data_IF_054037167875
#
_entry.id   IF_054037167875
#
_cell.length_a   1.000
_cell.length_b   1.000
_cell.length_c   1.000
_cell.angle_alpha   90.00
_cell.angle_beta   90.00
_cell.angle_gamma   90.00
#
_symmetry.space_group_name_H-M   'P 1'
#
loop_
_entity.id
_entity.type
_entity.pdbx_description
1 polymer ?
#
# COMPACT_ATOMS: atom_id res chain seq x y z
N UNK A 1 12.89 19.15 -31.96
CA UNK A 1 13.71 19.45 -33.59
C UNK A 1 13.13 18.24 -34.69
N UNK A 2 12.80 18.26 -35.50
CA UNK A 2 12.15 17.66 -36.80
C UNK A 2 13.63 17.29 -37.66
N UNK A 3 13.78 15.74 -37.12
CA UNK A 3 15.25 15.49 -38.33
C UNK A 3 14.66 14.56 -39.58
N UNK A 4 14.35 15.32 -40.66
CA UNK A 4 14.20 14.83 -42.14
C UNK A 4 15.87 14.38 -42.95
N UNK A 5 16.74 14.14 -42.23
CA UNK A 5 17.78 13.61 -42.74
C UNK A 5 18.67 12.81 -41.86
N UNK A 6 20.26 12.93 -41.37
CA UNK A 6 21.29 12.60 -40.86
C UNK A 6 21.34 12.77 -39.11
N UNK A 7 21.30 12.36 -38.23
CA UNK A 7 21.88 12.77 -37.01
C UNK A 7 22.91 11.26 -36.90
N UNK A 8 24.18 11.68 -36.40
CA UNK A 8 24.96 10.87 -36.30
C UNK A 8 25.80 11.25 -34.99
N UNK A 9 25.62 10.25 -34.40
CA UNK A 9 26.51 10.03 -33.48
C UNK A 9 27.42 9.34 -33.02
N UNK A 10 28.65 9.74 -33.59
CA UNK A 10 30.19 9.10 -33.08
C UNK A 10 30.02 8.69 -31.87
N UNK A 11 31.21 7.45 -32.42
CA UNK A 11 32.05 6.79 -31.14
C UNK A 11 32.86 8.00 -30.61
N UNK A 12 32.70 7.92 -29.21
CA UNK A 12 32.61 8.84 -28.16
C UNK A 12 32.03 10.16 -27.75
N UNK A 13 30.88 10.50 -29.11
CA UNK A 13 30.07 11.46 -29.05
C UNK A 13 28.92 11.02 -27.67
N UNK A 14 28.34 12.28 -27.43
CA UNK A 14 27.16 12.01 -26.18
C UNK A 14 25.55 13.11 -27.17
N UNK A 15 25.05 12.69 -26.92
CA UNK A 15 23.70 13.56 -27.39
C UNK A 15 22.71 12.94 -25.87
N UNK A 16 22.21 14.73 -25.97
CA UNK A 16 21.88 15.15 -24.68
C UNK A 16 19.81 15.37 -24.80
N UNK A 17 19.12 14.69 -24.78
CA UNK A 17 17.71 15.61 -24.81
C UNK A 17 17.14 15.46 -23.66
N UNK A 18 16.72 16.74 -22.89
CA UNK A 18 16.57 17.11 -21.65
C UNK A 18 14.53 17.32 -21.94
N UNK A 19 14.33 16.93 -20.44
CA UNK A 19 13.41 16.77 -20.36
C UNK A 19 11.68 16.90 -20.83
N UNK A 20 11.93 18.09 -21.94
CA UNK A 20 10.75 18.84 -22.67
C UNK A 20 11.17 18.65 -24.47
N UNK A 21 12.72 18.62 -24.73
CA UNK A 21 13.20 18.48 -25.43
C UNK A 21 12.35 17.15 -26.59
N UNK A 22 12.08 17.68 -27.88
CA UNK A 22 11.41 16.22 -28.66
C UNK A 22 12.15 16.15 -29.61
N UNK A 23 12.95 15.22 -30.28
CA UNK A 23 13.70 14.40 -31.62
C UNK A 23 12.19 13.89 -32.45
N UNK A 24 11.63 14.44 -33.59
CA UNK A 24 11.11 13.86 -34.84
C UNK A 24 11.87 12.76 -35.61
N UNK A 25 12.10 11.77 -35.73
CA UNK A 25 12.51 11.45 -36.63
C UNK A 25 11.73 11.54 -38.02
N UNK A 26 11.41 12.12 -38.57
CA UNK A 26 10.24 11.96 -39.84
C UNK A 26 10.72 10.84 -40.94
N UNK A 27 9.68 10.64 -41.61
CA UNK A 27 10.05 9.27 -42.52
C UNK A 27 11.16 9.61 -43.27
N UNK A 28 12.03 10.28 -43.84
CA UNK A 28 13.24 10.34 -44.68
C UNK A 28 14.65 10.26 -43.85
N UNK A 29 13.96 10.64 -42.21
CA UNK A 29 15.40 10.69 -41.15
C UNK A 29 15.99 9.30 -40.70
N UNK A 30 17.43 9.46 -40.88
CA UNK A 30 17.89 7.93 -40.11
C UNK A 30 18.63 8.96 -38.99
N UNK A 31 18.78 7.85 -37.80
CA UNK A 31 19.55 8.36 -36.70
C UNK A 31 20.32 7.23 -36.36
N UNK A 32 21.86 7.15 -36.45
CA UNK A 32 22.98 6.40 -35.87
C UNK A 32 23.71 7.02 -34.43
N UNK A 33 23.75 5.83 -33.73
CA UNK A 33 23.94 6.20 -32.22
C UNK A 33 25.00 5.12 -32.56
N UNK A 34 26.44 5.94 -32.65
CA UNK A 34 27.75 4.79 -31.95
C UNK A 34 28.64 5.24 -30.66
N UNK A 35 27.67 6.12 -30.08
CA UNK A 35 28.34 6.88 -28.68
C UNK A 35 27.31 6.77 -27.88
N UNK A 36 27.02 7.48 -26.97
CA UNK A 36 26.00 7.89 -25.65
C UNK A 36 25.03 8.58 -26.37
N UNK A 37 23.72 8.49 -26.26
CA UNK A 37 22.45 9.12 -26.68
C UNK A 37 21.64 9.26 -25.31
N UNK A 38 21.58 9.96 -24.74
CA UNK A 38 20.50 10.35 -23.29
C UNK A 38 19.03 10.70 -23.70
N UNK A 39 18.08 10.02 -23.26
CA UNK A 39 16.51 10.55 -23.38
C UNK A 39 16.00 11.31 -22.24
N UNK A 40 15.94 12.35 -21.64
CA UNK A 40 15.24 12.55 -20.75
C UNK A 40 13.31 13.15 -21.10
N UNK A 41 13.83 13.53 -22.68
CA UNK A 41 12.65 14.58 -22.97
C UNK A 41 11.89 13.39 -24.07
N UNK A 42 11.29 13.20 -25.63
CA UNK A 42 10.65 12.57 -26.02
C UNK A 42 11.22 11.81 -27.32
N UNK A 43 11.55 11.02 -27.85
CA UNK A 43 12.06 10.50 -29.61
C UNK A 43 10.89 9.93 -29.80
N UNK A 44 10.69 10.28 -31.29
CA UNK A 44 9.61 9.71 -31.92
C UNK A 44 10.37 8.99 -33.44
N UNK A 45 10.36 7.85 -33.24
CA UNK A 45 11.56 7.21 -34.17
C UNK A 45 10.20 6.63 -35.07
N UNK A 46 10.20 7.38 -36.57
CA UNK A 46 9.26 6.81 -37.55
C UNK A 46 10.11 5.55 -38.94
N UNK A 47 11.18 6.22 -39.32
CA UNK A 47 11.27 5.00 -40.26
C UNK A 47 12.63 3.81 -39.67
N UNK A 48 13.58 4.63 -39.28
CA UNK A 48 14.81 3.66 -38.36
C UNK A 48 15.66 4.30 -37.64
N UNK A 49 16.47 3.65 -36.30
CA UNK A 49 17.48 3.71 -35.70
C UNK A 49 18.79 3.09 -35.51
N UNK A 50 19.38 3.04 -36.29
CA UNK A 50 20.68 2.22 -35.61
C UNK A 50 21.58 2.69 -34.70
N UNK A 51 21.66 1.31 -33.38
CA UNK A 51 22.69 2.00 -32.40
C UNK A 51 23.54 0.70 -32.03
N UNK A 52 24.83 0.68 -32.38
CA UNK A 52 26.15 -0.05 -31.61
C UNK A 52 26.36 0.44 -30.80
N UNK A 53 26.07 1.81 -30.47
CA UNK A 53 26.33 2.81 -28.79
C UNK A 53 25.54 2.16 -27.64
N UNK A 54 25.54 3.30 -27.01
CA UNK A 54 24.19 3.25 -25.95
C UNK A 54 23.08 4.15 -26.38
N UNK A 55 22.05 3.81 -25.70
CA UNK A 55 21.11 4.92 -25.25
C UNK A 55 20.41 4.74 -24.39
N UNK A 56 20.34 5.63 -23.54
CA UNK A 56 19.67 5.70 -22.14
C UNK A 56 18.17 7.07 -22.59
N UNK A 57 17.29 5.54 -21.98
CA UNK A 57 15.98 6.27 -21.81
C UNK A 57 15.50 6.62 -20.38
N UNK A 58 15.29 7.88 -20.22
CA UNK A 58 15.12 8.92 -18.92
C UNK A 58 13.33 9.22 -19.07
N UNK A 59 13.02 9.40 -20.48
CA UNK A 59 11.98 10.30 -20.44
C UNK A 59 10.88 8.84 -21.60
N UNK A 60 10.39 9.34 -22.76
CA UNK A 60 9.47 9.06 -23.86
C UNK A 60 10.58 8.55 -24.94
N UNK A 61 10.58 7.29 -25.14
CA UNK A 61 10.72 6.55 -26.54
C UNK A 61 9.94 5.76 -27.48
N UNK A 62 9.25 6.30 -28.21
CA UNK A 62 8.20 5.49 -29.45
C UNK A 62 9.18 5.10 -30.41
N UNK A 63 9.10 4.16 -30.92
CA UNK A 63 9.67 3.68 -32.21
C UNK A 63 8.36 3.06 -33.35
N UNK A 64 7.81 3.86 -34.21
CA UNK A 64 7.39 3.43 -34.94
C UNK A 64 8.01 2.46 -36.49
N UNK A 65 9.13 2.80 -36.80
CA UNK A 65 9.90 2.41 -37.14
C UNK A 65 10.73 1.01 -37.49
N UNK A 66 11.93 0.89 -37.76
CA UNK A 66 12.78 -0.56 -37.84
C UNK A 66 14.09 0.16 -36.87
N UNK A 67 14.65 -0.14 -35.52
CA UNK A 67 15.64 -0.47 -34.46
C UNK A 67 16.43 -1.32 -34.69
N UNK A 68 17.54 -1.41 -35.27
CA UNK A 68 18.60 -2.43 -35.28
C UNK A 68 19.88 -2.12 -34.26
N UNK A 69 19.59 -2.57 -33.33
CA UNK A 69 20.11 -2.60 -32.04
C UNK A 69 21.70 -3.67 -32.22
N UNK A 70 22.43 -3.21 -32.20
CA UNK A 70 23.58 -4.01 -32.04
C UNK A 70 24.61 -3.42 -30.72
N UNK A 71 24.00 -2.27 -29.90
CA UNK A 71 24.48 -2.14 -28.45
C UNK A 71 23.80 -2.44 -27.60
N UNK A 72 24.00 -1.09 -26.43
CA UNK A 72 22.43 -1.55 -25.73
C UNK A 72 21.55 -0.35 -25.66
N UNK A 73 20.30 -0.47 -25.14
CA UNK A 73 19.02 0.31 -25.03
C UNK A 73 18.44 0.10 -24.00
N UNK A 74 18.94 0.58 -22.56
CA UNK A 74 18.38 0.88 -20.78
C UNK A 74 16.97 1.55 -21.44
N UNK A 75 15.93 1.51 -20.91
CA UNK A 75 14.99 1.95 -20.30
C UNK A 75 14.89 2.04 -18.68
N UNK A 76 15.41 3.23 -18.15
CA UNK A 76 14.88 3.60 -17.15
C UNK A 76 14.42 3.58 -16.17
N UNK A 77 13.82 3.64 -14.88
CA UNK A 77 12.81 3.52 -14.20
C UNK A 77 11.86 4.79 -14.41
N UNK A 78 10.74 4.75 -14.37
CA UNK A 78 9.92 5.23 -14.95
C UNK A 78 9.93 6.47 -16.60
N UNK A 79 10.83 6.00 -16.93
CA UNK A 79 11.02 6.19 -18.36
C UNK A 79 9.57 5.04 -18.85
N UNK A 80 9.16 5.30 -20.89
CA UNK A 80 8.20 4.56 -21.03
C UNK A 80 9.12 4.63 -22.61
N UNK A 81 8.93 3.24 -22.84
CA UNK A 81 9.35 3.00 -23.83
C UNK A 81 8.32 2.04 -25.18
N UNK A 82 8.08 2.49 -25.67
CA UNK A 82 6.92 2.03 -26.86
C UNK A 82 7.24 1.63 -28.28
N UNK A 83 7.30 0.34 -28.37
CA UNK A 83 7.45 -0.04 -29.93
C UNK A 83 6.43 -0.22 -30.62
N UNK A 84 5.55 0.34 -31.60
CA UNK A 84 4.75 -0.43 -32.55
C UNK A 84 5.56 -0.65 -33.76
N UNK A 85 6.65 -0.68 -34.06
CA UNK A 85 7.56 -0.87 -34.94
C UNK A 85 8.24 -2.68 -34.75
N UNK A 86 9.97 -2.24 -35.36
CA UNK A 86 10.43 -3.73 -35.18
C UNK A 86 11.50 -3.82 -34.42
N UNK A 87 12.07 -4.42 -33.69
CA UNK A 87 13.38 -4.29 -33.08
C UNK A 87 14.21 -5.43 -33.37
N UNK A 88 15.52 -5.32 -34.17
CA UNK A 88 16.50 -6.60 -34.11
C UNK A 88 17.58 -6.62 -33.82
N UNK A 89 18.27 -7.44 -33.05
CA UNK A 89 19.41 -7.75 -32.58
C UNK A 89 19.58 -7.52 -30.99
N UNK A 90 20.20 -6.70 -30.53
CA UNK A 90 19.77 -6.89 -28.72
C UNK A 90 18.25 -6.53 -28.15
N UNK A 91 18.12 -6.88 -27.18
CA UNK A 91 16.36 -6.59 -26.44
C UNK A 91 16.68 -5.39 -25.79
N UNK A 92 16.31 -4.28 -25.45
CA UNK A 92 15.77 -3.73 -24.34
C UNK A 92 15.68 -4.06 -23.07
N UNK A 93 16.94 -3.38 -22.23
CA UNK A 93 17.01 -3.38 -20.90
C UNK A 93 15.96 -2.59 -20.01
N UNK A 94 14.92 -3.42 -19.64
CA UNK A 94 14.01 -2.60 -18.94
C UNK A 94 14.59 -2.57 -16.94
N UNK A 95 14.94 -1.20 -16.86
CA UNK A 95 15.32 -1.00 -15.36
C UNK A 95 14.13 -1.56 -14.45
N UNK A 96 13.42 -2.01 -13.57
CA UNK A 96 12.62 -2.69 -12.88
C UNK A 96 12.45 -0.94 -11.36
N UNK A 97 11.61 -0.58 -11.57
CA UNK A 97 11.17 0.64 -10.64
C UNK A 97 11.65 0.00 -9.02
N UNK A 98 11.82 0.64 -7.92
CA UNK A 98 11.72 0.82 -6.45
C UNK A 98 10.31 0.72 -6.46
N UNK A 99 9.65 -0.49 -5.41
CA UNK A 99 8.47 -0.30 -5.09
C UNK A 99 8.88 -0.37 -3.63
N UNK A 100 7.45 -0.25 -2.73
CA UNK A 100 7.60 -0.14 -1.27
C UNK A 100 6.37 -0.52 -0.97
N UNK A 101 6.47 -1.28 -0.24
CA UNK A 101 5.05 -1.62 0.70
C UNK A 101 4.94 -1.66 2.12
N UNK A 102 3.73 -1.73 2.81
CA UNK A 102 3.63 -1.81 4.06
C UNK A 102 2.33 -2.72 3.73
N UNK A 103 1.99 -4.05 4.59
CA UNK A 103 1.20 -4.80 4.44
C UNK A 103 0.64 -5.31 6.14
N UNK A 104 -0.25 -4.73 6.77
CA UNK A 104 -0.68 -5.67 8.44
C UNK A 104 -1.69 -6.76 7.82
N UNK A 105 -1.50 -7.40 9.01
CA UNK A 105 -1.96 -8.73 8.91
C UNK A 105 -2.39 -8.93 10.47
N UNK A 106 -3.78 -9.98 10.96
CA UNK A 106 -3.59 -10.35 12.29
C UNK A 106 -4.29 -11.95 11.75
N UNK A 107 -3.06 -12.61 12.32
CA UNK A 107 -2.68 -14.06 11.97
C UNK A 107 -2.82 -13.85 10.50
N UNK A 108 -3.49 -14.71 9.38
CA UNK A 108 -3.69 -15.02 8.49
C UNK A 108 -4.20 -13.99 7.31
N UNK A 109 -5.20 -13.34 8.40
CA UNK A 109 -6.17 -12.01 7.38
C UNK A 109 -4.95 -10.96 7.14
N UNK A 110 -5.22 -10.44 5.70
CA UNK A 110 -4.74 -9.03 5.80
C UNK A 110 -5.70 -8.13 6.44
N UNK A 111 -5.39 -7.22 6.47
CA UNK A 111 -6.03 -5.87 7.42
C UNK A 111 -5.71 -5.12 6.23
N UNK A 112 -6.60 -4.45 5.51
CA UNK A 112 -6.13 -3.11 4.52
C UNK A 112 -6.31 -1.41 5.47
N UNK A 113 -6.08 -0.32 4.75
CA UNK A 113 -5.34 0.43 5.38
C UNK A 113 -7.10 1.15 5.73
N UNK A 114 -7.17 1.78 7.33
CA UNK A 114 -8.70 1.91 7.75
C UNK A 114 -9.55 0.76 8.20
N UNK A 115 -9.03 -0.64 8.11
CA UNK A 115 -9.73 -1.72 8.31
C UNK A 115 -9.68 -2.06 9.60
N UNK A 116 -10.29 -3.05 9.83
CA UNK A 116 -10.72 -3.45 11.29
C UNK A 116 -9.54 -4.60 12.00
N UNK A 117 -9.76 -4.82 13.64
CA UNK A 117 -9.15 -5.47 13.71
C UNK A 117 -8.83 -5.92 15.27
N UNK A 118 -9.01 -7.16 15.66
CA UNK A 118 -9.40 -7.45 17.27
C UNK A 118 -7.88 -7.11 18.07
N UNK A 119 -8.88 -6.57 19.41
CA UNK A 119 -7.91 -6.25 20.42
C UNK A 119 -7.36 -7.82 20.42
N UNK A 120 -6.28 -7.46 21.62
CA UNK A 120 -5.44 -8.37 22.41
C UNK A 120 -4.97 -9.86 21.19
N UNK A 121 -4.72 -9.65 19.83
CA UNK A 121 -4.93 -10.21 18.63
C UNK A 121 -3.35 -9.97 18.74
N UNK A 122 -2.47 -10.81 17.80
CA UNK A 122 -1.02 -10.34 17.67
C UNK A 122 -1.26 -9.70 16.03
N UNK A 123 -0.85 -8.88 15.74
CA UNK A 123 -0.68 -7.88 14.33
C UNK A 123 0.91 -8.26 14.24
N UNK A 124 0.89 -8.28 12.54
CA UNK A 124 2.10 -8.31 12.15
C UNK A 124 2.22 -6.73 10.74
N UNK A 125 2.98 -6.07 11.24
CA UNK A 125 3.72 -5.43 10.11
C UNK A 125 4.74 -5.87 8.97
N UNK A 126 4.09 -5.97 7.80
CA UNK A 126 5.49 -6.23 6.76
C UNK A 126 5.29 -5.71 5.87
N UNK A 127 6.71 -4.40 5.90
CA UNK A 127 7.11 -3.99 5.11
C UNK A 127 8.29 -4.26 3.98
N UNK A 128 7.74 -4.46 2.50
CA UNK A 128 9.19 -4.91 1.43
C UNK A 128 9.16 -3.54 0.68
N UNK A 129 10.68 -3.90 -0.10
CA UNK A 129 10.79 -3.32 -1.11
C UNK A 129 11.73 -3.63 -2.08
N UNK A 130 11.85 -3.90 -3.06
CA UNK A 130 13.22 -4.25 -3.91
C UNK A 130 14.09 -3.37 -3.96
N UNK A 131 13.90 -1.98 -3.56
CA UNK A 131 14.86 -1.14 -3.36
C UNK A 131 16.18 -1.48 -2.99
N UNK A 132 17.54 -1.26 -3.62
CA UNK A 132 19.06 -1.11 -3.17
C UNK A 132 19.51 -0.21 -2.63
N UNK A 133 18.94 0.90 -2.12
CA UNK A 133 18.77 2.50 -1.40
C UNK A 133 18.39 2.02 -0.28
N UNK A 134 17.67 1.09 0.39
CA UNK A 134 17.14 0.45 1.34
C UNK A 134 17.98 -0.60 2.14
N UNK A 135 18.35 -0.06 3.56
CA UNK A 135 19.14 -1.07 4.20
C UNK A 135 17.94 -1.43 5.52
N UNK A 136 17.22 -0.81 6.09
CA UNK A 136 16.58 -1.09 6.87
C UNK A 136 15.18 -0.75 7.13
N UNK A 137 14.52 -0.84 8.16
CA UNK A 137 13.04 -0.29 8.26
C UNK A 137 12.87 0.50 9.19
N UNK A 138 12.64 1.55 10.07
CA UNK A 138 12.09 2.00 10.74
C UNK A 138 10.12 2.22 11.32
N UNK A 139 10.23 1.41 11.69
CA UNK A 139 8.73 1.05 11.87
C UNK A 139 8.03 2.25 12.78
N UNK A 140 7.13 2.72 13.15
CA UNK A 140 6.72 3.95 13.94
C UNK A 140 5.06 3.16 14.45
N UNK A 141 4.40 2.93 15.82
CA UNK A 141 3.34 3.04 15.85
C UNK A 141 2.97 3.92 16.54
N UNK A 142 1.94 4.69 16.33
CA UNK A 142 0.87 5.61 17.19
C UNK A 142 -0.11 4.99 17.98
N UNK A 143 -0.58 4.80 18.94
CA UNK A 143 -1.73 3.95 19.30
C UNK A 143 -2.62 5.49 20.17
N UNK A 144 -3.80 4.78 20.16
CA UNK A 144 -4.85 5.82 20.38
C UNK A 144 -4.68 7.05 21.74
N UNK A 145 -4.14 6.44 22.16
CA UNK A 145 -3.45 7.65 23.31
C UNK A 145 -2.42 8.14 22.95
N UNK A 146 -2.27 8.10 22.05
CA UNK A 146 -0.56 8.93 21.41
C UNK A 146 0.14 8.52 21.82
N UNK A 147 0.48 7.20 22.15
CA UNK A 147 1.88 7.20 23.03
C UNK A 147 2.80 6.24 21.74
N UNK A 148 3.85 6.23 21.66
CA UNK A 148 4.12 6.22 20.26
C UNK A 148 5.79 5.14 20.32
N UNK A 149 5.83 3.98 19.95
CA UNK A 149 6.83 2.89 19.62
C UNK A 149 7.64 2.47 18.34
N UNK A 150 9.14 3.13 18.57
CA UNK A 150 9.82 2.86 17.36
C UNK A 150 10.50 1.90 17.32
N UNK A 151 10.75 0.92 16.71
CA UNK A 151 11.41 0.01 16.25
C UNK A 151 12.49 -0.20 14.52
N UNK A 152 13.54 -0.41 14.86
CA UNK A 152 14.58 -0.62 13.75
C UNK A 152 15.19 -2.00 13.16
N UNK A 153 14.63 -2.31 12.20
CA UNK A 153 14.28 -3.34 11.86
C UNK A 153 15.34 -3.74 10.25
N UNK A 154 16.44 -4.58 10.28
CA UNK A 154 17.12 -4.44 8.74
C UNK A 154 16.03 -5.45 7.67
N UNK A 155 16.41 -4.84 6.78
CA UNK A 155 15.73 -5.74 5.14
C UNK A 155 16.59 -7.32 5.35
N UNK A 156 15.83 -8.02 5.60
CA UNK A 156 15.90 -9.29 4.61
C UNK A 156 15.35 -10.06 3.85
N UNK A 157 16.53 -10.37 2.57
CA UNK A 157 15.85 -9.87 1.22
C UNK A 157 14.98 -8.91 0.70
N UNK A 158 14.99 -7.89 1.22
CA UNK A 158 13.77 -6.81 0.70
C UNK A 158 12.52 -6.75 1.74
N UNK A 159 12.42 -7.49 2.76
CA UNK A 159 11.75 -7.63 3.72
C UNK A 159 11.92 -7.30 5.08
N UNK A 160 11.13 -6.97 6.01
CA UNK A 160 11.22 -6.45 7.79
C UNK A 160 9.92 -6.74 7.96
N UNK A 161 9.98 -6.88 9.36
CA UNK A 161 8.91 -7.38 9.81
C UNK A 161 8.86 -7.03 11.54
N UNK A 162 7.75 -6.24 11.83
CA UNK A 162 7.29 -5.28 13.13
C UNK A 162 6.32 -6.19 14.18
N UNK A 163 6.30 -6.66 14.79
CA UNK A 163 5.12 -7.44 15.47
C UNK A 163 4.68 -6.52 17.13
N UNK A 164 2.98 -6.42 16.94
CA UNK A 164 2.93 -5.74 18.17
C UNK A 164 1.98 -6.33 18.41
N UNK A 165 0.83 -6.48 20.03
CA UNK A 165 -0.23 -6.55 20.35
C UNK A 165 -1.22 -5.67 20.67
N UNK A 166 -2.05 -5.07 20.31
CA UNK A 166 -2.93 -3.97 20.43
C UNK A 166 -3.58 -4.16 22.01
N UNK A 167 -3.32 -3.44 22.92
CA UNK A 167 -4.29 -3.25 23.93
C UNK A 167 -5.24 -2.80 24.43
N UNK A 168 -5.23 -1.19 23.55
CA UNK A 168 -6.32 -0.13 23.64
C UNK A 168 -7.12 -0.25 22.20
N UNK A 169 -8.31 -0.14 22.43
CA UNK A 169 -9.57 0.21 21.59
C UNK A 169 -8.89 1.72 20.75
N UNK A 170 -9.58 1.63 19.69
CA UNK A 170 -9.36 3.13 19.10
C UNK A 170 -8.38 3.00 17.81
N UNK A 171 -8.17 4.23 16.90
CA UNK A 171 -7.03 3.96 16.21
C UNK A 171 -6.09 4.11 16.25
N UNK A 172 -5.38 3.24 15.42
CA UNK A 172 -3.52 3.26 15.65
C UNK A 172 -3.23 3.39 14.08
N UNK A 173 -1.77 4.02 14.41
CA UNK A 173 -1.10 4.71 12.94
C UNK A 173 0.15 4.00 12.87
N UNK A 174 0.52 3.15 11.54
CA UNK A 174 1.67 2.22 11.54
C UNK A 174 2.48 3.02 10.56
N UNK A 175 3.84 3.39 10.63
CA UNK A 175 4.49 4.19 9.83
C UNK A 175 5.54 2.93 9.50
N UNK A 176 6.23 2.70 8.11
CA UNK A 176 7.68 2.37 7.94
C UNK A 176 8.38 3.37 7.25
N UNK A 177 9.30 3.69 7.72
CA UNK A 177 10.31 4.57 7.08
C UNK A 177 11.57 4.06 6.97
N UNK A 178 11.65 3.78 5.45
CA UNK A 178 13.13 2.81 4.67
C UNK A 178 13.99 3.83 4.36
N UNK A 179 14.54 4.56 5.36
CA UNK A 179 15.55 5.44 5.81
C UNK A 179 16.04 5.82 4.41
N UNK A 180 15.36 5.90 3.27
CA UNK A 180 15.89 6.64 1.63
C UNK A 180 14.68 7.53 1.28
N UNK A 181 14.08 8.00 2.25
CA UNK A 181 12.97 9.48 1.95
C UNK A 181 11.29 8.46 1.32
N UNK A 182 11.44 7.48 1.60
CA UNK A 182 10.05 6.81 1.12
C UNK A 182 9.61 6.33 2.64
N UNK A 183 8.27 7.10 3.12
CA UNK A 183 7.46 6.78 4.51
C UNK A 183 6.05 6.12 3.65
N UNK A 184 5.37 5.19 4.10
CA UNK A 184 4.60 4.31 3.89
C UNK A 184 3.72 4.13 5.82
N UNK A 185 2.19 4.93 5.53
CA UNK A 185 1.70 4.96 6.52
C UNK A 185 0.02 4.04 6.38
N UNK A 186 0.09 3.42 7.42
CA UNK A 186 -1.34 2.94 7.15
C UNK A 186 -1.99 3.13 8.67
N UNK A 187 -3.17 2.89 8.71
CA UNK A 187 -4.22 3.12 9.73
C UNK A 187 -4.97 1.71 10.28
N UNK A 188 -5.15 1.73 11.12
CA UNK A 188 -6.49 0.57 11.39
C UNK A 188 -7.11 0.95 12.76
N UNK A 189 -8.27 0.15 13.07
CA UNK A 189 -8.76 0.60 14.04
C UNK A 189 -9.31 -0.86 14.80
N UNK A 190 -8.81 -0.95 16.01
CA UNK A 190 -9.01 -1.63 16.84
C UNK A 190 -10.50 -1.96 17.94
N UNK A 191 -11.30 -2.65 17.34
CA UNK A 191 -12.25 -2.91 18.37
C UNK A 191 -12.84 -3.72 19.52
N UNK A 192 -13.31 -3.57 20.11
CA UNK A 192 -13.48 -4.76 21.42
C UNK A 192 -14.75 -5.74 20.88
N UNK A 193 -14.23 -6.61 20.52
CA UNK A 193 -15.93 -7.42 19.90
C UNK A 193 -16.11 -8.18 21.20
N UNK A 194 -17.40 -7.52 21.45
CA UNK A 194 -18.19 -8.29 22.93
C UNK A 194 -19.03 -9.39 22.27
N UNK A 195 -18.80 -10.16 22.61
CA UNK A 195 -19.69 -12.02 22.56
C UNK A 195 -20.40 -11.98 23.86
N UNK A 196 -21.71 -10.94 24.09
CA UNK A 196 -22.24 -11.72 25.04
C UNK A 196 -21.83 -13.02 25.38
N UNK A 197 -21.42 -13.48 26.73
CA UNK A 197 -21.23 -14.94 26.65
C UNK A 197 -22.15 -15.59 26.88
N UNK A 198 -23.22 -15.25 26.91
CA UNK A 198 -24.33 -15.89 26.95
C UNK A 198 -25.42 -15.26 26.72
N UNK A 199 -25.96 -15.35 25.45
CA UNK A 199 -27.92 -15.02 25.14
C UNK A 199 -28.78 -15.86 26.66
N UNK A 200 -27.99 -17.20 26.61
CA UNK A 200 -29.32 -17.89 27.77
C UNK A 200 -29.14 -17.02 29.21
N UNK A 201 -27.88 -16.70 29.53
CA UNK A 201 -27.57 -15.69 31.03
C UNK A 201 -28.41 -13.92 30.70
N UNK A 202 -28.14 -13.57 29.46
CA UNK A 202 -29.09 -12.53 29.37
C UNK A 202 -30.74 -12.45 29.71
N UNK A 203 -30.86 -13.77 28.83
CA UNK A 203 -32.22 -14.22 29.10
C UNK A 203 -32.81 -14.74 30.83
N UNK A 204 -32.07 -15.36 31.29
CA UNK A 204 -31.64 -15.66 32.54
C UNK A 204 -32.24 -14.64 33.78
N UNK A 205 -31.36 -13.95 33.16
CA UNK A 205 -31.43 -11.96 34.18
C UNK A 205 -32.71 -11.65 33.88
N UNK A 206 -33.13 -11.06 32.76
CA UNK A 206 -34.71 -10.63 31.91
C UNK A 206 -35.30 -11.52 33.03
N UNK A 207 -35.43 -13.05 32.94
CA UNK A 207 -36.44 -13.86 33.89
C UNK A 207 -36.36 -13.80 34.99
N UNK A 208 -35.75 -13.35 35.50
CA UNK A 208 -35.93 -13.90 36.55
C UNK A 208 -36.02 -12.06 37.52
N UNK A 209 -35.68 -10.53 36.37
CA UNK A 209 -36.15 -9.53 36.85
C UNK A 209 -37.81 -9.53 36.98
N UNK A 210 -38.07 -10.54 35.99
CA UNK A 210 -39.52 -10.79 35.97
C UNK A 210 -40.28 -11.27 36.88
N UNK A 211 -39.97 -12.51 37.25
CA UNK A 211 -40.00 -13.30 38.20
C UNK A 211 -40.03 -12.88 39.85
N UNK A 212 -39.01 -12.03 40.09
CA UNK A 212 -39.53 -10.99 41.20
C UNK A 212 -40.27 -9.70 41.14
N UNK A 213 -40.59 -9.55 40.08
CA UNK A 213 -41.52 -8.55 39.75
C UNK A 213 -43.15 -8.68 39.98
N UNK A 214 -43.36 -9.99 39.59
CA UNK A 214 -44.31 -10.99 39.55
C UNK A 214 -44.80 -11.08 41.15
N UNK A 215 -43.41 -12.05 41.66
CA UNK A 215 -43.65 -12.15 43.43
C UNK A 215 -43.82 -11.06 44.07
N UNK A 216 -43.36 -9.79 43.78
CA UNK A 216 -43.60 -8.26 44.48
C UNK A 216 -44.99 -8.15 44.06
N UNK A 217 -45.45 -8.05 43.11
CA UNK A 217 -47.00 -7.54 42.83
C UNK A 217 -47.38 -8.78 43.46
N UNK A 218 -47.93 -9.98 43.60
CA UNK A 218 -48.56 -10.98 44.60
C UNK A 218 -48.30 -10.44 45.60
N UNK A 219 -47.01 -10.56 46.20
CA UNK A 219 -47.08 -10.34 47.46
C UNK A 219 -47.66 -8.94 48.36
N UNK A 220 -48.05 -7.38 47.45
CA UNK A 220 -48.79 -6.72 47.76
C UNK A 220 -50.17 -6.68 47.56
N UNK A 221 -50.18 -7.82 46.62
CA UNK A 221 -51.67 -7.91 46.50
C UNK A 221 -52.47 -8.55 47.72
N UNK A 222 -51.54 -9.90 47.78
CA UNK A 222 -52.06 -10.25 49.34
C UNK A 222 -51.81 -9.49 50.84
N UNK A 223 -51.24 -8.22 50.61
CA UNK A 223 -50.84 -7.58 51.71
C UNK A 223 -52.04 -6.96 51.91
N UNK A 224 -53.21 -6.68 50.71
CA UNK A 224 -54.18 -5.80 50.81
C UNK A 224 -55.36 -6.54 51.26
N UNK A 225 -55.90 -8.02 50.55
CA UNK A 225 -56.62 -8.85 51.29
C UNK A 225 -56.29 -9.10 52.30
N UNK A 226 -55.56 -9.16 53.28
CA UNK A 226 -55.05 -9.06 54.71
C UNK A 226 -55.93 -8.43 55.37
N UNK A 227 -55.60 -6.97 54.81
CA UNK A 227 -56.13 -5.56 55.43
C UNK A 227 -57.64 -5.57 55.19
N UNK A 228 -58.35 -5.72 54.62
CA UNK A 228 -60.18 -6.13 54.16
C UNK A 228 -60.61 -6.88 55.06
N UNK A 229 -59.99 -8.64 55.57
CA UNK A 229 -60.40 -9.45 56.19
C UNK A 229 -60.22 -8.73 57.64
N UNK A 230 -59.96 -7.75 58.36
CA UNK A 230 -59.52 -7.36 59.45
C UNK A 230 -60.48 -6.12 59.34
N UNK A 231 -61.07 -5.55 59.05
CA UNK A 231 -61.90 -4.51 59.12
C UNK A 231 -63.66 -5.15 59.23
N UNK A 232 -63.80 -5.52 60.70
CA UNK A 232 -65.30 -4.95 61.18
C UNK A 232 -65.93 -6.30 60.58
N UNK A 233 -66.25 -7.18 61.62
CA UNK A 233 -66.88 -7.86 62.26
C UNK A 233 -67.18 -7.77 63.79
N UNK A 234 -68.48 -6.91 64.37
CA UNK A 234 -68.96 -6.69 65.88
C UNK A 234 -70.09 -5.46 65.28
N UNK A 235 -71.03 -5.78 65.34
CA UNK A 235 -72.18 -6.78 66.18
C UNK A 235 -73.01 -6.52 66.90
N UNK A 236 -74.06 -6.31 66.47
CA UNK A 236 -75.67 -6.06 66.64
C UNK A 236 -76.21 -4.55 67.33
#
# INVERSE_FOLDING_TARGET
MSNSGLINNNAGGTINIADFGTINNNSSGTINNYGVFNNDGTINNNPGLRSSGTINNYGTFTNNGTINNNGTINNYCGATFINNGTINGNPVNYESCPTYTLELKQGVNNVPNGGNANINDEMTATATTNSTTASEVTFTRTNPDTTIDTQIVPLVSGSAQYSFTPTLAGSYTIKADFGNGVVIEQTLNISFNVVPESMVGTVALIASSLGGFVAFKRMRNDKSDTRKRKGTDLGI
#
